data_IF_364521200416
#
_entry.id   IF_364521200416
#
_cell.length_a   1.000
_cell.length_b   1.000
_cell.length_c   1.000
_cell.angle_alpha   90.00
_cell.angle_beta   90.00
_cell.angle_gamma   90.00
#
_symmetry.space_group_name_H-M   'P 1'
#
loop_
_entity.id
_entity.type
_entity.pdbx_description
1 polymer ?
#
# COMPACT_ATOMS: atom_id res chain seq x y z
N UNK A 1 9.81 5.27 -3.32
CA UNK A 1 9.12 6.33 -2.73
C UNK A 1 7.83 6.05 -3.38
N UNK A 2 6.03 6.77 -2.84
CA UNK A 2 5.04 6.63 -3.34
C UNK A 2 5.06 7.85 -2.49
N UNK A 3 3.55 8.40 -3.68
CA UNK A 3 2.58 9.30 -3.09
C UNK A 3 1.28 9.35 -3.27
N UNK A 4 0.70 9.11 -2.01
CA UNK A 4 -0.91 9.34 -1.97
C UNK A 4 -1.48 10.77 -1.74
N UNK A 5 -2.77 10.67 -2.29
CA UNK A 5 -3.60 11.85 -1.63
C UNK A 5 -4.81 11.47 -0.69
N UNK A 6 -4.88 12.20 0.13
CA UNK A 6 -6.02 12.10 1.74
C UNK A 6 -6.83 12.63 1.45
N UNK A 7 -8.23 12.60 1.00
CA UNK A 7 -9.53 13.58 1.12
C UNK A 7 -9.77 13.87 2.43
N UNK A 8 -10.31 14.82 3.08
CA UNK A 8 -10.85 15.63 4.03
C UNK A 8 -11.69 14.57 4.74
N UNK A 9 -12.27 14.04 4.20
CA UNK A 9 -12.91 12.56 5.36
C UNK A 9 -12.08 11.76 5.72
N UNK A 10 -11.38 11.14 5.67
CA UNK A 10 -10.45 10.17 5.84
C UNK A 10 -9.24 10.81 6.45
N UNK A 11 -8.67 12.30 6.61
CA UNK A 11 -8.49 13.38 7.61
C UNK A 11 -8.75 13.25 8.77
N UNK A 12 -10.20 13.59 8.52
CA UNK A 12 -10.77 13.71 9.98
C UNK A 12 -11.46 12.37 11.25
N UNK A 13 -11.38 11.19 10.01
CA UNK A 13 -11.85 10.62 10.77
C UNK A 13 -11.27 9.31 11.31
N UNK A 14 -9.46 9.25 10.66
CA UNK A 14 -8.43 8.16 10.94
C UNK A 14 -7.42 8.97 11.74
N UNK A 15 -6.20 8.47 12.15
CA UNK A 15 -5.38 9.52 12.97
C UNK A 15 -4.22 10.23 11.95
N UNK A 16 -4.76 10.03 10.68
CA UNK A 16 -4.03 10.90 9.35
C UNK A 16 -4.13 12.11 9.52
N UNK A 17 -4.49 12.15 10.23
CA UNK A 17 -4.73 14.39 10.50
C UNK A 17 -3.75 14.59 11.48
N UNK A 18 -3.36 13.75 12.44
CA UNK A 18 -2.30 14.01 13.48
C UNK A 18 -0.66 13.73 12.91
N UNK A 19 -0.68 12.97 11.29
CA UNK A 19 0.75 12.20 11.40
C UNK A 19 1.58 13.76 10.77
N UNK A 20 3.23 13.61 10.89
CA UNK A 20 3.74 14.04 10.63
C UNK A 20 4.86 13.77 9.73
N UNK A 21 6.08 14.26 8.91
CA UNK A 21 7.16 14.20 8.08
C UNK A 21 7.74 13.57 9.32
N UNK A 22 8.17 12.03 9.11
CA UNK A 22 9.18 11.21 10.19
C UNK A 22 8.61 9.80 11.24
N UNK A 23 7.39 10.05 10.74
CA UNK A 23 6.18 9.34 11.49
C UNK A 23 5.99 8.00 10.96
N UNK A 24 6.50 6.94 11.62
CA UNK A 24 6.09 5.41 10.84
C UNK A 24 4.87 4.99 10.91
N UNK A 25 4.67 4.54 9.93
CA UNK A 25 3.39 3.66 9.57
C UNK A 25 3.19 2.31 9.48
N UNK A 26 2.36 1.71 9.62
CA UNK A 26 1.78 0.56 8.83
C UNK A 26 1.33 0.36 7.85
N UNK A 27 3.07 -0.78 7.34
CA UNK A 27 2.12 -0.81 5.29
C UNK A 27 2.15 -1.91 5.56
N UNK A 28 0.95 -2.61 4.63
CA UNK A 28 0.63 -3.76 3.96
C UNK A 28 0.23 -3.96 2.62
N UNK A 29 0.94 -4.57 1.92
CA UNK A 29 0.99 -5.05 0.45
C UNK A 29 -0.59 -5.41 0.04
N UNK A 30 -1.28 -5.28 -0.98
CA UNK A 30 -1.61 -5.89 -1.69
C UNK A 30 -2.08 -7.04 -1.69
N UNK A 31 -2.90 -8.04 -1.40
CA UNK A 31 -2.76 -9.60 -1.46
C UNK A 31 -2.68 -10.13 -2.61
N UNK A 32 -3.85 -9.17 -3.55
CA UNK A 32 -3.45 -9.64 -5.03
C UNK A 32 -2.42 -9.35 -5.76
N UNK A 33 -1.81 -8.57 -5.34
CA UNK A 33 -0.07 -8.07 -6.01
C UNK A 33 0.50 -9.21 -5.46
N UNK A 34 0.64 -9.85 -4.92
CA UNK A 34 1.25 -10.63 -4.37
C UNK A 34 0.46 -11.97 -5.25
N UNK A 35 -0.25 -12.54 -5.14
CA UNK A 35 -0.58 -13.35 -6.30
C UNK A 35 -0.30 -13.23 -7.67
N UNK A 36 -0.47 -12.06 -8.25
CA UNK A 36 -0.44 -11.45 -9.34
C UNK A 36 1.28 -11.93 -9.80
N UNK A 37 2.17 -11.46 -8.57
CA UNK A 37 3.55 -11.49 -8.80
C UNK A 37 3.98 -12.78 -9.11
N UNK A 38 3.44 -13.64 -8.14
CA UNK A 38 3.96 -15.26 -8.32
C UNK A 38 3.18 -16.04 -9.49
N UNK A 39 1.92 -15.39 -9.85
CA UNK A 39 1.55 -15.92 -11.36
C UNK A 39 2.51 -15.40 -12.05
N UNK A 40 3.15 -14.60 -12.35
CA UNK A 40 4.21 -13.60 -13.18
C UNK A 40 5.37 -14.48 -13.05
N UNK A 41 5.77 -14.63 -11.86
CA UNK A 41 6.72 -15.64 -11.42
C UNK A 41 6.63 -17.15 -12.30
N UNK A 42 5.81 -17.92 -11.72
CA UNK A 42 5.38 -19.07 -12.43
C UNK A 42 5.49 -19.43 -13.79
N UNK A 43 4.41 -18.35 -14.69
CA UNK A 43 4.78 -18.00 -15.94
C UNK A 43 6.06 -18.16 -16.81
N UNK A 44 6.99 -17.48 -16.16
CA UNK A 44 8.51 -17.31 -16.56
C UNK A 44 9.15 -18.86 -16.45
N UNK A 45 8.39 -19.58 -15.24
CA UNK A 45 9.43 -21.26 -15.45
C UNK A 45 8.70 -21.84 -15.90
N UNK A 46 7.92 -21.59 -16.89
CA UNK A 46 7.34 -22.67 -17.92
C UNK A 46 5.61 -23.25 -17.60
N UNK A 47 5.53 -22.99 -17.00
CA UNK A 47 3.93 -22.58 -17.28
C UNK A 47 3.13 -22.09 -17.99
#
# INVERSE_FOLDING_TARGET
>A
RFDVLLIQHSLSVTTWGERQAGDRVNIEIDTMARYAARLAEAAKEGL
#
